data_IF_804521697391
#
_entry.id   IF_804521697391
#
_cell.length_a   1.000
_cell.length_b   1.000
_cell.length_c   1.000
_cell.angle_alpha   90.00
_cell.angle_beta   90.00
_cell.angle_gamma   90.00
#
_symmetry.space_group_name_H-M   'P 1'
#
loop_
_entity.id
_entity.type
_entity.pdbx_description
1 polymer ?
#
# COMPACT_ATOMS: atom_id res chain seq x y z
N UNK A 1 -24.67 10.37 -0.76
CA UNK A 1 -23.72 9.95 -0.03
C UNK A 1 -22.23 10.33 -0.75
N UNK A 2 -21.23 11.39 -0.37
CA UNK A 2 -20.29 11.56 -1.23
C UNK A 2 -19.76 10.56 -1.45
N UNK A 3 -19.08 9.99 -3.02
CA UNK A 3 -18.65 9.11 -2.88
C UNK A 3 -17.16 9.05 -2.56
N UNK A 4 -17.10 8.04 -1.49
CA UNK A 4 -15.40 8.12 -0.85
C UNK A 4 -14.44 7.56 -1.87
N UNK A 5 -13.44 8.38 -2.06
CA UNK A 5 -12.27 8.64 -2.82
C UNK A 5 -11.27 7.28 -2.59
N UNK A 6 -11.15 6.26 -3.92
CA UNK A 6 -10.52 5.16 -4.00
C UNK A 6 -9.26 5.08 -3.33
N UNK A 7 -8.43 5.72 -3.23
CA UNK A 7 -7.30 5.74 -1.93
C UNK A 7 -7.70 5.33 -0.76
N UNK A 8 -8.77 5.98 0.10
CA UNK A 8 -9.03 6.24 1.20
C UNK A 8 -8.54 4.96 1.95
N UNK A 9 -8.83 3.70 1.52
CA UNK A 9 -8.78 2.30 2.46
C UNK A 9 -6.94 1.98 1.97
N UNK A 10 -6.17 2.35 1.46
CA UNK A 10 -4.92 1.60 1.15
C UNK A 10 -3.98 1.31 2.37
N UNK A 11 -3.38 -0.44 1.86
CA UNK A 11 -2.70 -0.71 2.81
C UNK A 11 -1.55 0.38 3.62
N UNK A 12 -1.25 0.13 4.40
CA UNK A 12 0.37 0.51 5.11
C UNK A 12 1.45 -0.35 4.32
N UNK A 13 1.98 0.06 3.10
CA UNK A 13 3.03 -0.89 2.75
C UNK A 13 4.32 -0.65 3.53
N UNK A 14 5.00 -1.61 4.07
CA UNK A 14 5.78 -2.12 5.21
C UNK A 14 7.27 -1.71 4.35
N UNK A 15 8.35 -2.06 5.49
CA UNK A 15 9.93 -1.85 4.97
C UNK A 15 9.88 -3.18 4.82
N UNK A 16 11.40 -3.31 3.86
CA UNK A 16 12.09 -5.07 4.10
C UNK A 16 11.79 -5.29 5.53
N UNK A 17 12.97 -4.50 6.36
CA UNK A 17 12.91 -4.82 7.98
C UNK A 17 11.77 -4.93 8.64
N UNK A 18 10.51 -4.56 8.54
CA UNK A 18 9.65 -4.74 9.07
C UNK A 18 8.94 -5.95 8.66
N UNK A 19 9.04 -6.17 7.52
CA UNK A 19 8.09 -7.23 6.84
C UNK A 19 9.02 -8.79 7.48
N UNK A 20 10.47 -8.41 7.53
CA UNK A 20 11.64 -9.54 8.16
C UNK A 20 11.45 -9.79 9.28
N UNK A 21 11.20 -8.80 10.22
CA UNK A 21 10.88 -8.88 11.33
C UNK A 21 9.74 -9.60 12.14
N UNK A 22 8.82 -8.93 11.11
CA UNK A 22 7.25 -9.73 11.82
C UNK A 22 7.24 -11.10 11.59
N UNK A 23 7.77 -11.45 10.80
CA UNK A 23 7.93 -12.67 9.97
C UNK A 23 8.77 -13.85 11.15
N UNK A 24 9.68 -13.34 10.98
CA UNK A 24 10.77 -13.87 11.99
C UNK A 24 10.63 -14.09 13.70
N UNK A 25 10.13 -13.37 14.12
CA UNK A 25 9.26 -12.76 15.30
C UNK A 25 7.92 -13.68 15.46
N UNK A 26 7.34 -13.53 14.78
CA UNK A 26 6.01 -14.87 14.61
C UNK A 26 6.36 -16.48 14.57
N UNK A 27 7.60 -16.76 13.70
CA UNK A 27 7.85 -17.49 13.58
C UNK A 27 8.94 -18.39 14.73
N UNK A 28 9.40 -17.21 15.62
CA UNK A 28 10.07 -17.60 16.77
C UNK A 28 9.31 -18.06 17.82
N UNK A 29 7.53 -17.65 17.95
CA UNK A 29 6.46 -17.75 18.87
C UNK A 29 6.28 -19.08 18.27
N UNK A 30 6.38 -19.55 17.24
CA UNK A 30 5.76 -20.94 16.59
C UNK A 30 5.75 -22.00 17.60
N UNK A 31 4.52 -22.48 18.16
CA UNK A 31 4.10 -23.62 18.70
C UNK A 31 4.10 -25.19 17.93
N UNK A 32 4.70 -26.00 18.84
CA UNK A 32 4.36 -27.69 18.34
C UNK A 32 3.59 -28.57 18.40
N UNK A 33 2.80 -28.98 18.43
CA UNK A 33 2.27 -30.21 19.10
C UNK A 33 3.11 -31.24 19.02
N UNK A 34 3.50 -31.63 20.46
CA UNK A 34 4.77 -32.61 20.85
C UNK A 34 3.94 -33.69 20.52
N UNK A 35 4.89 -34.44 19.67
CA UNK A 35 4.70 -36.30 19.86
C UNK A 35 4.96 -36.72 21.08
N UNK A 36 4.27 -37.60 21.30
CA UNK A 36 4.49 -38.82 22.56
C UNK A 36 6.49 -39.23 22.41
N UNK A 37 6.49 -39.68 21.67
CA UNK A 37 7.78 -40.24 22.03
C UNK A 37 8.67 -39.38 22.09
N UNK A 38 10.01 -38.85 22.71
CA UNK A 38 10.55 -37.73 23.23
C UNK A 38 11.67 -38.11 22.46
N UNK A 39 11.60 -38.20 21.14
CA UNK A 39 13.28 -38.09 20.09
C UNK A 39 13.16 -36.93 19.74
N UNK A 40 14.69 -36.44 20.18
CA UNK A 40 15.36 -34.86 20.10
C UNK A 40 15.17 -34.33 18.96
N UNK A 41 15.58 -35.59 18.05
CA UNK A 41 15.98 -35.28 16.31
C UNK A 41 14.65 -34.61 15.85
N UNK A 42 13.47 -35.61 15.86
CA UNK A 42 12.19 -35.45 15.59
C UNK A 42 11.60 -34.08 15.78
N UNK A 43 11.67 -33.64 16.75
CA UNK A 43 11.28 -32.46 18.02
C UNK A 43 11.67 -31.28 16.98
N UNK A 44 13.24 -31.46 17.53
CA UNK A 44 13.86 -30.47 16.26
C UNK A 44 13.22 -30.62 15.04
N UNK A 45 13.28 -30.92 14.45
CA UNK A 45 13.12 -31.17 13.07
C UNK A 45 11.72 -30.68 12.66
N UNK A 46 10.66 -30.62 13.61
CA UNK A 46 9.36 -30.26 13.77
C UNK A 46 9.29 -29.08 14.33
N UNK A 47 9.90 -28.25 14.84
CA UNK A 47 10.37 -27.33 15.40
C UNK A 47 10.47 -26.14 14.41
N UNK A 48 11.53 -27.09 13.55
CA UNK A 48 12.19 -26.10 12.31
C UNK A 48 11.22 -25.81 11.39
N UNK A 49 11.07 -26.74 10.93
CA UNK A 49 9.48 -27.16 9.47
C UNK A 49 8.32 -26.31 10.31
N UNK A 50 8.12 -25.80 11.13
CA UNK A 50 7.11 -25.05 11.90
C UNK A 50 7.64 -23.74 11.51
N UNK A 51 8.86 -23.36 11.84
CA UNK A 51 9.26 -21.92 11.88
C UNK A 51 8.99 -21.83 10.59
N UNK A 52 9.80 -22.41 9.36
CA UNK A 52 9.73 -21.75 8.25
C UNK A 52 8.63 -21.94 7.25
N UNK A 53 7.80 -22.90 7.82
CA UNK A 53 6.06 -22.74 7.05
C UNK A 53 5.45 -21.15 7.81
N UNK A 54 5.88 -20.83 9.22
CA UNK A 54 5.28 -19.46 9.55
C UNK A 54 5.99 -18.59 8.77
N UNK A 55 7.04 -18.69 8.79
CA UNK A 55 7.96 -17.26 8.06
C UNK A 55 6.85 -17.34 6.15
N UNK A 56 7.15 -18.62 5.85
CA UNK A 56 6.49 -18.52 4.21
C UNK A 56 5.30 -17.95 4.21
N UNK A 57 4.33 -18.40 5.22
CA UNK A 57 2.71 -17.88 5.14
C UNK A 57 2.84 -16.67 5.59
N UNK A 58 3.43 -15.86 6.85
CA UNK A 58 3.47 -14.84 6.79
C UNK A 58 3.59 -13.40 5.65
N UNK A 59 4.92 -14.26 5.18
CA UNK A 59 5.29 -13.50 4.27
C UNK A 59 4.83 -13.50 2.50
N UNK A 60 4.48 -14.38 1.85
CA UNK A 60 3.16 -14.88 1.31
C UNK A 60 2.25 -13.81 1.69
N UNK A 61 1.41 -14.25 3.27
CA UNK A 61 0.02 -13.08 2.88
C UNK A 61 0.72 -11.74 2.96
N UNK A 62 1.49 -11.38 3.65
CA UNK A 62 1.49 -9.92 3.34
C UNK A 62 2.14 -9.12 1.88
N UNK A 63 3.02 -9.77 1.21
CA UNK A 63 3.19 -9.59 -0.56
C UNK A 63 2.17 -9.51 -1.03
N UNK A 64 1.20 -10.49 -1.04
CA UNK A 64 0.09 -10.92 -2.11
C UNK A 64 -1.35 -9.82 -1.65
N UNK A 65 -1.04 -9.46 -0.06
CA UNK A 65 -1.88 -8.98 0.77
C UNK A 65 -2.12 -7.06 -0.19
N UNK A 66 -0.71 -6.95 -0.51
CA UNK A 66 -0.54 -5.31 -0.73
C UNK A 66 -0.68 -5.54 -2.00
N UNK A 67 -0.89 -6.35 -3.45
CA UNK A 67 -1.72 -6.10 -4.48
C UNK A 67 -3.04 -6.19 -4.21
N UNK A 68 -3.41 -6.87 -3.08
CA UNK A 68 -5.29 -6.94 -3.26
C UNK A 68 -5.69 -5.61 -2.61
N UNK A 69 -4.87 -4.70 -1.78
CA UNK A 69 -5.04 -3.70 -0.98
C UNK A 69 -5.59 -2.41 -2.07
N UNK A 70 -4.90 -2.34 -3.10
CA UNK A 70 -4.59 -1.66 -4.18
C UNK A 70 -5.54 -1.78 -4.91
N UNK A 71 -6.62 -0.33 -4.90
CA UNK A 71 -7.51 -0.15 -5.85
C UNK A 71 -7.36 -0.73 -7.92
N UNK A 72 -7.86 -1.05 -8.61
CA UNK A 72 -7.55 -1.46 -10.22
C UNK A 72 -7.50 -0.11 -10.82
N UNK A 73 -6.33 0.04 -11.26
CA UNK A 73 -6.20 1.19 -12.04
C UNK A 73 -6.86 1.77 -13.54
N UNK A 74 -7.33 0.47 -13.85
CA UNK A 74 -8.26 1.36 -14.91
C UNK A 74 -9.56 1.12 -14.49
N UNK A 75 -10.21 0.70 -13.32
CA UNK A 75 -11.42 0.89 -12.98
C UNK A 75 -11.65 2.25 -12.36
N UNK A 76 -10.91 2.80 -12.17
CA UNK A 76 -10.59 3.95 -11.88
C UNK A 76 -11.11 5.46 -12.78
N UNK A 77 -11.85 6.39 -12.16
CA UNK A 77 -12.25 7.45 -12.91
C UNK A 77 -11.20 8.26 -13.84
N UNK A 78 -10.87 8.95 -15.01
CA UNK A 78 -10.37 9.44 -15.40
C UNK A 78 -9.34 10.55 -14.56
N UNK A 79 -9.93 11.32 -13.54
CA UNK A 79 -9.50 12.10 -12.57
C UNK A 79 -8.60 11.79 -11.75
N UNK A 80 -8.71 10.19 -11.18
CA UNK A 80 -8.12 9.68 -9.81
C UNK A 80 -7.17 8.92 -10.81
N UNK A 81 -7.32 8.42 -11.52
CA UNK A 81 -6.16 8.30 -12.74
C UNK A 81 -5.07 8.79 -13.46
N UNK A 82 -5.72 9.87 -13.88
CA UNK A 82 -4.47 10.54 -13.83
C UNK A 82 -3.88 11.40 -12.99
N UNK A 83 -4.32 11.77 -12.05
CA UNK A 83 -3.55 11.76 -10.63
C UNK A 83 -2.82 10.93 -9.99
N UNK A 84 -2.94 9.52 -10.28
CA UNK A 84 -2.36 8.63 -10.13
C UNK A 84 -0.89 8.51 -10.72
N UNK A 85 -1.27 8.72 -12.09
CA UNK A 85 0.24 8.45 -12.93
C UNK A 85 1.09 9.99 -13.40
N UNK A 86 0.62 10.92 -12.28
CA UNK A 86 1.44 12.24 -12.00
C UNK A 86 2.12 11.55 -10.85
N UNK A 87 2.13 10.92 -9.74
CA UNK A 87 2.59 10.73 -8.40
C UNK A 87 3.27 9.80 -9.20
N UNK A 88 3.23 8.12 -9.46
CA UNK A 88 3.68 7.37 -10.02
C UNK A 88 3.62 7.13 -11.12
N UNK A 89 5.07 6.37 -12.14
CA UNK A 89 4.86 5.82 -13.63
C UNK A 89 4.27 5.05 -13.22
N UNK A 90 3.03 4.31 -13.96
CA UNK A 90 2.32 3.55 -14.60
C UNK A 90 3.40 2.24 -14.78
N UNK A 91 4.02 2.00 -15.39
CA UNK A 91 4.96 0.81 -15.56
C UNK A 91 5.77 0.55 -14.61
N UNK A 92 6.51 1.40 -14.10
CA UNK A 92 7.35 1.17 -12.82
C UNK A 92 6.29 0.33 -11.96
N UNK A 93 4.82 1.52 -11.87
CA UNK A 93 4.26 0.41 -10.91
C UNK A 93 4.09 -1.03 -11.01
N UNK A 94 3.76 -1.36 -12.34
CA UNK A 94 3.31 -2.61 -12.57
C UNK A 94 4.54 -3.80 -12.15
N UNK A 95 5.53 -2.86 -12.54
CA UNK A 95 6.74 -3.93 -12.34
C UNK A 95 6.85 -4.27 -11.35
N UNK A 96 7.06 -3.36 -9.91
CA UNK A 96 6.95 -3.53 -8.83
C UNK A 96 6.16 -4.65 -8.56
N UNK A 97 4.79 -4.04 -8.85
CA UNK A 97 4.17 -5.17 -8.34
C UNK A 97 4.20 -6.49 -8.92
N UNK A 98 4.16 -6.63 -10.00
CA UNK A 98 4.66 -7.91 -10.48
C UNK A 98 5.86 -8.37 -10.07
N UNK A 99 7.07 -7.98 -9.41
CA UNK A 99 8.45 -8.05 -8.88
C UNK A 99 7.52 -8.87 -7.23
N UNK A 100 6.75 -8.00 -6.86
CA UNK A 100 6.37 -8.68 -5.41
C UNK A 100 5.49 -10.05 -5.59
N UNK A 101 5.13 -10.14 -6.80
CA UNK A 101 3.88 -11.65 -7.36
C UNK A 101 5.36 -11.88 -7.24
N UNK A 102 5.84 -12.27 -7.64
CA UNK A 102 7.21 -13.28 -8.19
C UNK A 102 8.26 -13.30 -6.90
N UNK A 103 8.10 -12.97 -6.08
CA UNK A 103 9.20 -12.47 -4.89
C UNK A 103 8.66 -13.63 -4.01
N UNK A 104 6.85 -13.81 -3.48
CA UNK A 104 5.86 -13.96 -3.15
C UNK A 104 5.84 -15.81 -2.99
N UNK A 105 6.01 -15.73 -4.56
CA UNK A 105 5.62 -16.97 -5.74
C UNK A 105 7.31 -18.05 -5.01
N UNK A 106 8.63 -16.89 -5.32
CA UNK A 106 9.60 -17.67 -5.28
C UNK A 106 9.80 -17.93 -3.20
N UNK A 107 9.42 -17.31 -2.57
CA UNK A 107 9.77 -17.54 -1.14
C UNK A 107 8.83 -18.97 -1.07
N UNK A 108 7.59 -19.26 -1.87
CA UNK A 108 6.81 -20.53 -1.51
C UNK A 108 7.26 -21.43 -1.99
N UNK A 109 8.09 -21.11 -3.27
CA UNK A 109 9.08 -22.42 -3.97
C UNK A 109 10.23 -22.94 -2.48
N UNK A 110 10.80 -21.79 -2.41
CA UNK A 110 12.01 -22.04 -1.51
C UNK A 110 11.12 -22.83 -0.23
N UNK A 111 10.22 -22.50 0.55
CA UNK A 111 10.03 -23.43 1.90
C UNK A 111 9.11 -24.86 1.58
N UNK A 112 9.29 -25.13 0.25
CA UNK A 112 8.87 -26.50 -0.34
C UNK A 112 10.16 -27.35 0.05
N UNK A 113 10.91 -26.51 -0.94
CA UNK A 113 12.66 -27.38 -1.07
C UNK A 113 12.87 -27.17 0.31
N UNK A 114 12.93 -26.48 1.18
CA UNK A 114 13.73 -26.74 2.36
C UNK A 114 13.26 -27.18 3.77
N UNK A 115 11.54 -27.29 3.21
CA UNK A 115 11.21 -28.14 4.40
C UNK A 115 11.37 -29.77 3.87
N UNK A 116 12.12 -29.79 2.71
CA UNK A 116 12.28 -31.46 1.75
C UNK A 116 13.79 -31.74 2.95
N UNK A 117 14.55 -30.79 2.51
CA UNK A 117 15.87 -31.02 3.24
C UNK A 117 15.72 -30.94 4.93
N UNK A 118 15.02 -30.42 5.26
CA UNK A 118 14.47 -30.74 6.65
C UNK A 118 14.10 -31.88 7.23
N UNK A 119 13.45 -32.69 6.42
CA UNK A 119 12.59 -33.57 6.71
C UNK A 119 13.82 -34.90 6.29
N UNK A 120 15.00 -34.49 5.67
CA UNK A 120 16.14 -35.43 4.98
C UNK A 120 17.18 -35.39 6.09
N UNK A 121 17.03 -34.66 6.96
CA UNK A 121 17.89 -33.96 7.96
C UNK A 121 18.42 -35.11 9.26
N UNK A 122 19.54 -35.34 9.20
CA UNK A 122 20.07 -36.43 10.28
C UNK A 122 20.48 -36.07 11.80
N UNK A 123 20.59 -34.65 12.05
CA UNK A 123 21.11 -34.48 13.01
C UNK A 123 20.41 -32.49 12.99
N UNK A 124 20.27 -32.05 14.36
CA UNK A 124 19.85 -31.19 15.45
C UNK A 124 20.82 -29.84 14.78
N UNK A 125 21.98 -29.98 15.04
CA UNK A 125 22.84 -28.99 14.21
C UNK A 125 22.15 -28.62 12.22
N UNK A 126 22.28 -29.99 11.77
CA UNK A 126 21.68 -29.40 10.10
C UNK A 126 20.77 -29.03 10.35
N UNK A 127 19.28 -29.66 10.68
CA UNK A 127 18.31 -28.88 10.57
C UNK A 127 18.27 -27.17 11.19
N UNK A 128 18.92 -26.89 11.95
CA UNK A 128 19.65 -25.65 12.30
C UNK A 128 20.00 -24.92 11.40
N UNK A 129 21.25 -25.27 10.87
CA UNK A 129 21.93 -24.74 9.54
C UNK A 129 20.65 -24.24 8.93
N UNK A 130 20.10 -25.95 7.86
CA UNK A 130 18.99 -25.58 6.76
C UNK A 130 17.82 -24.42 7.50
N UNK A 131 17.64 -24.26 8.47
CA UNK A 131 16.54 -22.66 8.76
C UNK A 131 16.86 -21.53 8.65
N UNK A 132 18.39 -21.65 8.97
CA UNK A 132 19.58 -20.12 8.92
C UNK A 132 19.83 -20.04 7.84
N UNK A 133 19.74 -20.74 6.73
CA UNK A 133 19.83 -20.20 5.05
C UNK A 133 18.56 -20.51 4.86
N UNK A 134 17.90 -20.78 5.22
CA UNK A 134 16.57 -20.35 4.29
C UNK A 134 15.94 -18.73 4.75
N UNK A 135 16.49 -18.49 6.19
CA UNK A 135 16.20 -17.15 6.86
C UNK A 135 17.14 -16.01 6.12
N UNK A 136 17.58 -16.48 5.90
CA UNK A 136 19.27 -15.47 5.18
C UNK A 136 18.87 -15.78 3.56
N UNK A 137 18.32 -16.27 2.62
CA UNK A 137 17.91 -16.32 1.53
C UNK A 137 16.39 -15.56 1.47
N UNK A 138 15.36 -15.99 2.43
CA UNK A 138 14.28 -14.96 2.57
C UNK A 138 14.61 -13.60 2.53
N UNK A 139 15.51 -13.37 3.44
CA UNK A 139 15.65 -12.18 4.27
C UNK A 139 16.23 -11.33 3.00
N UNK A 140 17.04 -12.23 2.09
CA UNK A 140 18.11 -11.34 1.05
C UNK A 140 16.80 -11.04 -0.92
N UNK A 141 15.55 -11.97 -0.65
CA UNK A 141 14.41 -11.66 -1.64
C UNK A 141 13.77 -10.96 -1.15
N UNK A 142 13.44 -10.56 0.23
CA UNK A 142 13.09 -9.19 0.59
C UNK A 142 13.65 -7.66 0.66
N UNK A 143 14.89 -8.00 0.98
CA UNK A 143 15.67 -6.72 0.81
C UNK A 143 15.81 -6.29 -0.67
N UNK A 144 16.10 -7.23 -1.67
CA UNK A 144 15.87 -6.76 -3.19
C UNK A 144 14.48 -5.73 -3.90
N UNK A 145 13.67 -5.99 -2.48
CA UNK A 145 12.40 -5.44 -3.03
C UNK A 145 12.13 -3.72 -2.55
N UNK A 146 13.30 -3.72 -1.92
CA UNK A 146 13.52 -2.23 -1.05
C UNK A 146 12.79 -0.83 -1.95
N UNK A 147 13.64 -0.98 -3.16
CA UNK A 147 13.81 -0.21 -4.30
C UNK A 147 11.49 0.03 -4.42
N UNK A 148 10.86 -1.23 -4.79
CA UNK A 148 9.81 -1.43 -5.16
C UNK A 148 8.74 -1.42 -4.28
N UNK A 149 9.05 -1.41 -2.59
CA UNK A 149 8.35 -1.04 -1.19
C UNK A 149 8.36 0.19 -1.00
N UNK A 150 9.28 1.00 -1.57
CA UNK A 150 9.53 2.34 -1.47
C UNK A 150 7.98 2.86 -2.88
N UNK A 151 8.53 2.79 -4.02
CA UNK A 151 8.41 3.40 -4.69
C UNK A 151 6.40 3.25 -4.46
N UNK A 152 5.93 1.90 -4.08
CA UNK A 152 4.77 1.61 -3.99
C UNK A 152 4.15 2.63 -2.36
N UNK A 153 4.97 3.05 -1.43
CA UNK A 153 4.49 3.34 -0.60
C UNK A 153 4.69 5.12 -0.55
N UNK A 154 4.78 5.65 -1.94
CA UNK A 154 4.72 6.89 -2.20
C UNK A 154 2.88 6.96 -2.89
N UNK A 155 2.38 5.82 -3.05
CA UNK A 155 0.71 5.59 -3.42
C UNK A 155 -0.29 6.51 -2.34
N UNK A 156 0.37 6.36 -0.53
CA UNK A 156 0.07 6.82 0.37
C UNK A 156 -0.74 8.83 0.16
N UNK A 157 0.38 8.99 -0.53
CA UNK A 157 0.17 10.52 -0.76
C UNK A 157 -1.07 11.08 -1.37
N UNK A 158 -1.95 9.99 -2.31
CA UNK A 158 -3.13 9.92 -2.77
C UNK A 158 -3.93 9.73 -1.60
N UNK A 159 -4.30 9.52 -0.58
CA UNK A 159 -4.54 9.51 0.68
C UNK A 159 -5.46 10.64 1.02
N UNK A 160 -4.69 11.50 1.29
CA UNK A 160 -5.10 13.14 1.34
C UNK A 160 -5.98 13.81 0.28
N UNK A 161 -6.39 13.21 -0.57
CA UNK A 161 -7.31 13.89 -2.16
C UNK A 161 -8.19 14.09 -1.30
N UNK A 162 -9.18 15.26 -1.63
CA UNK A 162 -10.41 15.71 -1.31
C UNK A 162 -11.20 13.80 -1.66
N UNK A 163 -12.31 13.77 -1.57
CA UNK A 163 -13.50 13.38 -2.16
C UNK A 163 -14.67 13.60 -3.54
N UNK A 164 -13.92 13.67 -4.22
CA UNK A 164 -15.26 14.52 -5.47
C UNK A 164 -16.27 13.49 -5.88
N UNK A 165 -17.37 13.61 -5.66
CA UNK A 165 -18.60 13.03 -6.64
C UNK A 165 -18.62 13.76 -7.76
N UNK A 166 -18.52 12.59 -8.53
CA UNK A 166 -18.22 13.03 -10.16
C UNK A 166 -20.00 12.68 -11.18
N UNK A 167 -20.47 12.20 -9.80
CA UNK A 167 -22.21 12.25 -10.04
C UNK A 167 -23.14 13.93 -10.51
N UNK A 168 -22.34 14.59 -9.83
CA UNK A 168 -22.72 16.11 -9.53
C UNK A 168 -22.20 17.23 -9.85
N UNK A 169 -22.86 18.04 -11.10
CA UNK A 169 -21.70 19.47 -11.18
C UNK A 169 -20.82 19.82 -10.24
N UNK A 170 -19.24 20.14 -10.94
CA UNK A 170 -18.53 20.62 -10.27
C UNK A 170 -18.16 22.03 -10.48
N UNK A 171 -18.09 22.86 -9.83
CA UNK A 171 -17.65 24.57 -9.82
C UNK A 171 -16.19 24.63 -9.67
N UNK A 172 -15.74 25.23 -10.52
CA UNK A 172 -14.21 25.40 -10.15
C UNK A 172 -13.97 27.14 -10.16
N UNK A 173 -13.65 27.54 -8.66
CA UNK A 173 -13.50 28.89 -8.34
C UNK A 173 -11.89 29.25 -9.08
N UNK A 174 -11.71 30.36 -9.67
CA UNK A 174 -10.24 30.37 -10.61
C UNK A 174 -10.05 32.19 -10.10
N UNK A 175 -9.29 32.31 -10.43
CA UNK A 175 -8.09 33.92 -10.14
C UNK A 175 -7.20 34.03 -9.55
N UNK A 176 -6.95 35.21 -9.36
CA UNK A 176 -5.10 35.62 -8.96
C UNK A 176 -4.99 35.46 -7.52
N UNK A 177 -3.99 34.87 -7.05
CA UNK A 177 -3.67 34.86 -5.68
C UNK A 177 -4.60 35.88 -4.85
N UNK A 178 -5.12 35.77 -3.56
CA UNK A 178 -5.52 36.39 -2.61
C UNK A 178 -6.73 37.53 -3.10
N UNK A 179 -7.34 37.31 -4.12
CA UNK A 179 -8.71 37.90 -4.31
C UNK A 179 -9.78 37.42 -3.42
N UNK A 180 -9.94 36.59 -2.60
CA UNK A 180 -10.89 36.05 -2.07
C UNK A 180 -11.70 34.75 -2.27
N UNK A 181 -11.11 34.14 -3.32
CA UNK A 181 -11.64 32.68 -4.08
C UNK A 181 -11.78 32.22 -2.40
N UNK A 182 -11.30 31.45 -1.42
CA UNK A 182 -11.56 30.53 -0.23
C UNK A 182 -12.43 31.07 0.52
N UNK A 183 -12.02 32.56 0.72
CA UNK A 183 -13.70 32.68 1.08
C UNK A 183 -14.92 32.91 0.60
N UNK A 184 -15.26 33.14 -0.50
CA UNK A 184 -16.29 32.96 -1.77
C UNK A 184 -16.64 31.48 -1.41
N UNK A 185 -15.94 30.34 -1.50
CA UNK A 185 -15.84 29.19 -1.29
C UNK A 185 -16.63 28.76 -0.12
N UNK A 186 -16.38 29.18 1.13
CA UNK A 186 -17.03 29.28 2.38
C UNK A 186 -17.78 29.65 2.70
N UNK A 187 -18.29 31.18 2.34
CA UNK A 187 -19.49 31.72 2.25
C UNK A 187 -20.46 31.11 1.43
N UNK A 188 -20.56 30.40 0.08
CA UNK A 188 -21.66 29.52 -0.78
C UNK A 188 -21.54 28.04 -0.30
N UNK A 189 -20.81 27.55 0.28
CA UNK A 189 -20.78 26.06 0.73
C UNK A 189 -21.88 26.04 1.82
N UNK A 190 -22.91 24.76 1.90
CA UNK A 190 -23.75 24.98 2.69
C UNK A 190 -23.36 24.43 4.19
N UNK A 191 -21.85 23.63 4.14
CA UNK A 191 -21.30 23.02 4.99
C UNK A 191 -19.60 23.69 5.06
N UNK A 192 -18.97 23.07 6.38
CA UNK A 192 -18.03 23.54 6.57
C UNK A 192 -16.87 22.99 5.46
N UNK A 193 -16.41 23.61 4.27
CA UNK A 193 -15.52 22.98 2.96
C UNK A 193 -14.36 21.55 3.81
N UNK A 194 -14.11 21.05 2.63
CA UNK A 194 -13.33 20.35 3.44
C UNK A 194 -12.09 20.78 2.87
N UNK A 195 -10.95 20.50 3.26
CA UNK A 195 -9.40 21.67 3.23
C UNK A 195 -8.83 19.86 2.72
N UNK A 196 -8.42 19.44 1.98
CA UNK A 196 -7.42 18.61 1.53
C UNK A 196 -6.14 18.76 0.69
N UNK A 197 -5.40 17.84 0.64
CA UNK A 197 -3.74 17.79 0.02
C UNK A 197 -4.37 17.86 -1.40
N UNK A 198 -3.90 18.41 -2.75
CA UNK A 198 -3.73 18.21 -4.01
C UNK A 198 -2.05 18.50 -4.63
N UNK A 199 -2.00 17.48 -5.44
CA UNK A 199 -0.92 17.22 -6.13
C UNK A 199 -0.39 18.59 -6.86
N UNK A 200 0.93 19.25 -6.87
CA UNK A 200 1.40 20.65 -7.27
C UNK A 200 0.84 21.44 -6.59
N UNK A 201 -0.03 21.52 -5.53
CA UNK A 201 -0.30 23.15 -4.54
C UNK A 201 0.75 23.08 -3.50
N UNK A 202 1.18 23.76 -3.18
CA UNK A 202 1.73 24.22 -2.20
C UNK A 202 0.64 24.73 -0.67
N UNK A 203 -0.41 24.77 -0.93
CA UNK A 203 -1.92 25.06 -0.35
C UNK A 203 -2.74 24.29 -0.75
N UNK A 204 -3.59 23.52 0.80
CA UNK A 204 -4.67 22.78 0.43
C UNK A 204 -6.01 23.19 -0.43
N UNK A 205 -6.25 22.43 -0.95
CA UNK A 205 -7.66 22.50 -1.85
C UNK A 205 -8.80 22.59 -1.09
N UNK A 206 -9.88 23.30 -0.93
CA UNK A 206 -10.75 23.58 -0.59
C UNK A 206 -12.40 23.18 -1.08
N UNK A 207 -12.69 21.84 -0.69
CA UNK A 207 -14.20 21.27 -1.72
C UNK A 207 -15.59 21.78 -0.80
N UNK A 208 -16.28 22.42 -0.86
CA UNK A 208 -17.61 22.97 -0.53
C UNK A 208 -18.65 22.08 -1.27
N UNK A 209 -20.21 22.11 -1.00
CA UNK A 209 -20.98 21.90 -1.12
C UNK A 209 -21.89 22.75 -1.64
N UNK A 210 -22.61 23.29 -2.60
CA UNK A 210 -23.90 24.13 -2.62
C UNK A 210 -24.94 23.67 -2.97
N UNK A 211 -26.16 23.69 -2.40
CA UNK A 211 -27.49 23.45 -2.99
C UNK A 211 -28.26 24.87 -3.43
N UNK A 212 -28.53 24.36 -4.68
CA UNK A 212 -29.44 25.12 -5.93
C UNK A 212 -30.60 25.39 -5.37
N UNK A 213 -31.83 26.02 -6.10
CA UNK A 213 -33.51 26.15 -6.19
C UNK A 213 -33.33 24.81 -6.88
N UNK A 214 -34.88 23.94 -6.37
CA UNK A 214 -35.31 22.99 -6.65
C UNK A 214 -34.26 21.77 -6.08
N UNK A 215 -33.33 22.39 -5.19
CA UNK A 215 -32.06 20.95 -4.52
C UNK A 215 -31.72 20.42 -5.30
N UNK A 216 -31.15 20.88 -6.47
CA UNK A 216 -30.16 20.87 -7.47
C UNK A 216 -28.52 20.92 -6.53
N UNK A 217 -27.88 20.11 -5.89
CA UNK A 217 -26.60 19.50 -5.32
C UNK A 217 -25.60 19.79 -6.17
N UNK A 218 -24.68 20.76 -6.30
CA UNK A 218 -23.05 20.69 -6.92
C UNK A 218 -22.05 21.24 -5.60
N UNK A 219 -21.33 20.65 -6.27
CA UNK A 219 -19.63 20.95 -5.34
C UNK A 219 -18.84 21.87 -5.72
N UNK A 220 -18.30 22.92 -5.24
CA UNK A 220 -17.44 24.01 -5.25
C UNK A 220 -16.19 23.57 -4.91
N UNK A 221 -15.18 24.29 -5.87
CA UNK A 221 -13.43 24.01 -5.30
C UNK A 221 -12.60 25.15 -5.73
N UNK A 222 -11.97 25.63 -4.54
CA UNK A 222 -11.30 26.31 -4.70
C UNK A 222 -9.92 25.92 -4.97
N UNK A 223 -8.93 25.96 -5.89
CA UNK A 223 -7.68 25.38 -6.44
C UNK A 223 -6.63 26.65 -6.34
N UNK A 224 -6.35 26.57 -5.14
CA UNK A 224 -4.73 27.95 -5.04
C UNK A 224 -3.79 27.27 -5.67
N UNK A 225 -2.73 27.89 -6.51
CA UNK A 225 -1.48 27.80 -7.12
C UNK A 225 -1.98 26.95 -7.61
N UNK A 226 -2.67 26.26 -8.42
CA UNK A 226 -3.21 25.69 -9.54
C UNK A 226 -3.59 26.56 -11.10
N UNK A 227 -4.74 27.22 -11.41
CA UNK A 227 -5.26 28.10 -12.16
C UNK A 227 -4.81 29.64 -11.80
N UNK A 228 -4.10 30.12 -11.19
CA UNK A 228 -3.64 31.61 -10.76
C UNK A 228 -2.22 32.10 -11.45
N UNK A 229 -1.75 31.15 -11.61
CA UNK A 229 -0.41 31.41 -12.58
C UNK A 229 -0.46 30.72 -14.36
N UNK A 230 0.62 31.23 -14.93
CA UNK A 230 0.83 30.92 -16.66
C UNK A 230 1.04 30.00 -16.45
N UNK A 231 1.07 28.55 -17.30
CA UNK A 231 1.66 27.10 -17.53
C UNK A 231 3.08 27.28 -17.76
N UNK A 232 3.75 28.34 -18.24
CA UNK A 232 5.25 28.64 -18.15
C UNK A 232 5.94 28.59 -16.92
N UNK A 233 4.96 28.45 -16.01
CA UNK A 233 5.88 29.40 -14.59
C UNK A 233 5.14 28.32 -13.29
N UNK A 234 4.65 27.01 -13.70
CA UNK A 234 4.28 26.20 -13.14
C UNK A 234 4.99 24.82 -12.99
#
# INVERSE_FOLDING_TARGET
>A
MASEQPFSKLPSIPSPEQLIDVAFRRASKATVKMPTKRDKLLIAKLKEITRVRTVASVMVNRLRGIKRGIPSINSLHPFYRDLFYVIIDPDKFKIALARISKAASMVERLSREYISKLRAATTVSEASRIRREYYGRVASIIKELKGDLSLLSEIRRLRKLPSFDFAVPTIIVSGAPNVGKSSFVKCVSTAKPEVAEYPFTTKSVSLGHIMGPRGVIAQVVDTPGLLDRPLEER
#
